data_IF_146313784481
#
_entry.id   IF_146313784481
#
_cell.length_a   1.000
_cell.length_b   1.000
_cell.length_c   1.000
_cell.angle_alpha   90.00
_cell.angle_beta   90.00
_cell.angle_gamma   90.00
#
_symmetry.space_group_name_H-M   'P 1'
#
loop_
_entity.id
_entity.type
_entity.pdbx_description
1 polymer ?
#
# COMPACT_ATOMS: atom_id res chain seq x y z
N UNK A 1 -18.36 -5.12 -5.39
CA UNK A 1 -17.25 -5.80 -4.86
C UNK A 1 -17.14 -4.26 -4.06
N UNK A 2 -16.81 -4.46 -2.32
CA UNK A 2 -16.27 -3.30 -2.10
C UNK A 2 -15.13 -2.64 -2.35
N UNK A 3 -15.14 -1.88 -2.75
CA UNK A 3 -13.82 -0.59 -3.11
C UNK A 3 -12.39 -1.24 -2.33
N UNK A 4 -12.35 -2.20 -1.36
CA UNK A 4 -11.45 -2.06 -0.26
C UNK A 4 -10.67 -3.05 -0.25
N UNK A 5 -10.86 -4.09 -1.36
CA UNK A 5 -10.30 -5.13 -1.27
C UNK A 5 -9.41 -5.86 -2.61
N UNK A 6 -8.36 -5.82 -2.51
CA UNK A 6 -6.96 -5.82 -3.08
C UNK A 6 -5.93 -6.97 -2.59
N UNK A 7 -4.91 -7.51 -3.93
CA UNK A 7 -4.28 -8.59 -3.63
C UNK A 7 -3.13 -8.24 -4.72
N UNK A 8 -1.87 -8.27 -4.65
CA UNK A 8 -0.96 -8.29 -4.75
C UNK A 8 -0.35 -9.74 -5.39
N UNK A 9 -0.91 -10.27 -6.69
CA UNK A 9 -0.80 -11.84 -6.50
C UNK A 9 0.88 -12.45 -6.85
N UNK A 10 1.09 -12.80 -5.80
CA UNK A 10 2.65 -13.37 -5.73
C UNK A 10 2.29 -14.37 -7.47
N UNK A 11 1.75 -15.00 -7.68
CA UNK A 11 1.62 -16.42 -8.71
C UNK A 11 1.72 -16.11 -10.05
N UNK A 12 1.76 -14.57 -10.67
CA UNK A 12 1.76 -14.08 -11.70
C UNK A 12 3.00 -12.73 -11.97
N UNK A 13 3.84 -12.82 -12.73
CA UNK A 13 4.68 -12.29 -13.25
C UNK A 13 4.14 -10.59 -13.93
N UNK A 14 4.05 -9.18 -13.36
CA UNK A 14 3.38 -8.37 -13.63
C UNK A 14 4.32 -7.62 -14.73
N UNK A 15 3.49 -7.18 -15.42
CA UNK A 15 4.32 -6.80 -16.74
C UNK A 15 5.25 -5.50 -17.47
N UNK A 16 4.49 -4.76 -16.01
CA UNK A 16 5.61 -3.45 -16.07
C UNK A 16 6.85 -3.29 -15.23
N UNK A 17 6.68 -4.12 -14.36
CA UNK A 17 7.92 -4.29 -13.15
C UNK A 17 8.56 -5.44 -13.55
N UNK A 18 8.02 -6.24 -14.07
CA UNK A 18 9.04 -7.67 -14.99
C UNK A 18 9.31 -8.80 -13.19
N UNK A 19 8.63 -8.31 -11.77
CA UNK A 19 8.40 -9.09 -11.26
C UNK A 19 7.09 -9.35 -10.76
N UNK A 20 6.77 -10.50 -9.82
CA UNK A 20 5.51 -11.12 -9.43
C UNK A 20 5.11 -9.92 -7.73
N UNK A 21 3.88 -10.22 -7.68
CA UNK A 21 2.84 -9.65 -6.49
C UNK A 21 4.21 -9.48 -5.29
N UNK A 22 3.96 -8.89 -4.27
CA UNK A 22 4.45 -8.97 -2.85
C UNK A 22 3.70 -9.55 -1.68
N UNK A 23 2.44 -10.54 -2.78
CA UNK A 23 1.72 -11.19 -1.37
C UNK A 23 0.93 -10.27 -0.60
N UNK A 24 0.41 -9.05 -0.81
CA UNK A 24 -0.23 -8.28 0.33
C UNK A 24 -1.10 -7.36 -0.53
N UNK A 25 -2.14 -6.56 0.22
CA UNK A 25 -2.82 -5.81 -0.40
C UNK A 25 -2.12 -4.23 -0.76
N UNK A 26 -2.63 -3.78 -2.05
CA UNK A 26 -2.15 -2.82 -2.38
C UNK A 26 -2.13 -1.70 -1.22
N UNK A 27 -0.48 -1.07 -1.32
CA UNK A 27 0.38 -0.18 -0.91
C UNK A 27 -0.71 1.55 -1.01
N UNK A 28 -1.09 1.97 0.22
CA UNK A 28 -1.27 3.90 0.01
C UNK A 28 -0.43 4.42 0.81
N UNK A 29 -0.38 5.14 0.48
CA UNK A 29 0.53 6.60 0.84
C UNK A 29 -0.58 8.18 1.14
N UNK A 30 -1.25 8.33 1.87
CA UNK A 30 -2.25 9.48 2.48
C UNK A 30 -1.61 10.47 2.78
N UNK A 31 -1.82 11.72 1.37
CA UNK A 31 -0.64 13.02 1.75
C UNK A 31 -1.32 13.99 1.96
N UNK A 32 -2.75 13.86 3.01
CA UNK A 32 -3.24 15.41 4.13
C UNK A 32 -2.51 15.09 4.76
N UNK A 33 -3.19 16.37 5.40
CA UNK A 33 -2.39 17.21 6.61
C UNK A 33 -2.41 16.49 8.07
N UNK A 34 -3.59 15.88 8.20
CA UNK A 34 -4.23 14.90 9.46
C UNK A 34 -3.21 14.02 9.06
N UNK A 35 -2.44 13.27 10.54
CA UNK A 35 -1.99 12.18 10.53
C UNK A 35 -3.37 11.28 11.35
N UNK A 36 -3.44 9.91 10.38
CA UNK A 36 -3.83 9.23 10.54
C UNK A 36 -3.47 8.08 11.98
N UNK A 37 -4.89 7.22 12.42
CA UNK A 37 -4.33 6.13 13.74
C UNK A 37 -4.24 5.04 12.75
N UNK A 38 -3.31 3.76 13.30
CA UNK A 38 -4.09 2.44 13.11
C UNK A 38 -4.89 2.27 13.42
N UNK A 39 -5.41 1.24 12.39
CA UNK A 39 -7.34 1.31 12.16
C UNK A 39 -8.33 2.01 11.69
N UNK A 40 -7.67 2.98 11.20
CA UNK A 40 -8.47 4.00 10.92
C UNK A 40 -9.09 3.41 9.47
N UNK A 41 -10.47 3.35 8.99
CA UNK A 41 -11.04 3.42 7.75
C UNK A 41 -11.19 4.90 7.29
N UNK A 42 -10.60 5.37 6.16
CA UNK A 42 -10.63 6.77 6.02
C UNK A 42 -11.29 6.68 4.34
N UNK A 43 -12.12 7.49 4.10
CA UNK A 43 -12.50 7.68 2.72
C UNK A 43 -11.51 8.50 1.82
N UNK A 44 -10.91 7.87 0.62
CA UNK A 44 -9.77 8.74 0.24
C UNK A 44 -10.04 8.91 -1.38
N UNK A 45 -9.40 10.02 -2.04
CA UNK A 45 -9.16 10.14 -3.46
C UNK A 45 -8.33 9.65 -4.13
N UNK A 46 -7.80 8.69 -4.85
CA UNK A 46 -6.90 8.14 -6.08
C UNK A 46 -6.16 9.48 -6.56
N UNK A 47 -4.90 9.98 -6.97
CA UNK A 47 -4.40 10.86 -7.18
C UNK A 47 -3.37 10.03 -8.13
N UNK A 48 -2.47 9.37 -8.20
CA UNK A 48 -1.42 8.70 -9.08
C UNK A 48 -0.92 7.37 -8.30
N UNK A 49 -0.11 6.78 -9.15
CA UNK A 49 0.45 5.38 -8.29
C UNK A 49 2.05 5.31 -8.61
N UNK A 50 3.18 4.82 -7.57
CA UNK A 50 4.40 4.39 -8.26
C UNK A 50 4.74 2.79 -7.87
N UNK A 51 5.63 2.83 -9.07
CA UNK A 51 6.22 1.41 -9.16
C UNK A 51 7.24 1.03 -8.19
N UNK A 52 7.19 0.54 -7.36
CA UNK A 52 8.45 0.00 -6.22
C UNK A 52 8.72 -1.41 -7.23
N UNK A 53 9.63 -1.39 -6.86
CA UNK A 53 10.46 -2.91 -7.11
C UNK A 53 11.01 -3.10 -5.61
N UNK A 54 10.32 -4.01 -4.30
CA UNK A 54 10.82 -4.45 -3.36
C UNK A 54 11.55 -5.62 -3.29
N UNK A 55 12.91 -5.81 -3.04
CA UNK A 55 13.74 -6.78 -2.91
C UNK A 55 13.13 -7.69 -4.50
N UNK A 56 12.79 -7.30 -5.49
CA UNK A 56 12.43 -8.18 -6.97
C UNK A 56 11.17 -8.58 -6.79
N UNK A 57 10.35 -8.20 -5.89
CA UNK A 57 8.79 -8.00 -5.73
C UNK A 57 8.51 -6.79 -6.47
N UNK A 58 7.27 -7.04 -7.07
CA UNK A 58 6.31 -5.44 -7.29
C UNK A 58 5.40 -5.42 -6.05
N UNK A 59 5.67 -3.73 -5.38
CA UNK A 59 5.22 -3.09 -4.71
C UNK A 59 4.73 -2.16 -5.13
N UNK A 60 3.34 -1.78 -5.36
CA UNK A 60 2.59 -0.35 -6.03
C UNK A 60 2.32 0.32 -4.78
N UNK A 61 2.76 1.88 -4.97
CA UNK A 61 2.53 2.94 -3.81
C UNK A 61 1.72 4.00 -4.32
N UNK A 62 -0.07 3.56 -3.90
CA UNK A 62 -0.70 4.24 -4.61
C UNK A 62 -1.12 6.00 -3.78
N UNK A 63 -0.83 6.57 -4.87
CA UNK A 63 -0.71 7.85 -3.61
C UNK A 63 -2.37 8.55 -3.73
N UNK A 64 -2.38 8.62 -2.36
CA UNK A 64 -4.31 9.15 -2.33
C UNK A 64 -4.34 10.92 -1.33
N UNK A 65 -5.29 10.96 -1.38
CA UNK A 65 -5.42 12.03 -0.27
C UNK A 65 -7.51 11.51 0.70
N UNK A 66 -7.16 11.94 1.66
CA UNK A 66 -8.72 11.84 2.54
C UNK A 66 -9.54 12.81 1.87
N UNK A 67 -10.56 12.49 1.65
CA UNK A 67 -11.62 13.36 0.67
C UNK A 67 -12.06 14.56 1.34
N UNK A 68 -12.19 14.66 2.59
CA UNK A 68 -12.01 15.44 3.85
C UNK A 68 -11.12 16.83 4.34
N UNK A 69 -9.95 16.24 3.41
CA UNK A 69 -8.92 17.15 3.49
C UNK A 69 -8.88 18.55 2.91
N UNK A 70 -8.62 19.86 3.13
CA UNK A 70 -8.88 21.31 2.74
C UNK A 70 -8.07 21.39 1.29
N UNK A 71 -6.82 20.43 0.98
CA UNK A 71 -6.48 20.34 -0.32
C UNK A 71 -7.30 19.56 -0.86
N UNK A 72 -8.56 18.30 -0.56
CA UNK A 72 -8.34 17.84 -1.46
C UNK A 72 -9.36 17.98 -2.75
N UNK A 73 -10.47 19.10 -2.61
CA UNK A 73 -10.97 19.53 -4.22
C UNK A 73 -10.06 20.12 -5.02
N UNK A 74 -8.72 20.29 -4.47
CA UNK A 74 -7.68 20.86 -5.58
C UNK A 74 -6.56 20.19 -6.15
N UNK A 75 -6.58 18.97 -5.83
CA UNK A 75 -5.56 17.32 -5.79
C UNK A 75 -6.48 16.42 -6.91
N UNK A 76 -6.83 15.98 -7.90
CA UNK A 76 -7.65 15.43 -8.49
C UNK A 76 -6.74 14.63 -9.48
N UNK A 77 -5.79 14.90 -9.98
CA UNK A 77 -4.56 13.86 -10.49
C UNK A 77 -3.18 14.12 -9.97
N UNK A 78 -2.39 13.22 -11.04
CA UNK A 78 -0.87 13.57 -10.11
C UNK A 78 0.07 14.45 -10.04
N UNK A 79 -0.63 15.31 -11.17
CA UNK A 79 -0.16 16.87 -11.48
C UNK A 79 -0.12 18.12 -10.51
N UNK A 80 -1.74 17.86 -10.34
CA UNK A 80 -2.37 18.70 -9.48
C UNK A 80 -1.18 18.46 -7.54
N UNK A 81 -0.64 17.19 -7.33
CA UNK A 81 0.18 16.90 -6.25
C UNK A 81 1.78 18.04 -6.31
N UNK A 82 2.40 18.29 -7.38
CA UNK A 82 3.51 18.86 -7.55
C UNK A 82 3.19 20.05 -7.69
N UNK A 83 2.14 20.52 -7.93
CA UNK A 83 1.65 22.28 -8.41
C UNK A 83 1.79 22.76 -6.41
N UNK A 84 0.87 21.73 -5.85
CA UNK A 84 0.45 22.02 -4.04
C UNK A 84 0.84 21.69 -3.80
N UNK A 85 1.89 20.61 -3.35
CA UNK A 85 2.91 19.77 -2.47
C UNK A 85 4.52 19.63 -3.28
N UNK A 86 5.10 21.08 -3.79
CA UNK A 86 6.54 20.72 -4.68
C UNK A 86 7.16 19.62 -3.85
N UNK A 87 7.72 18.78 -4.53
CA UNK A 87 9.15 17.75 -4.08
C UNK A 87 8.30 16.69 -3.41
N UNK A 88 7.28 16.73 -3.08
CA UNK A 88 6.56 15.72 -2.11
C UNK A 88 7.18 14.27 -3.15
N UNK A 89 6.51 14.38 -4.16
CA UNK A 89 6.59 12.83 -4.97
C UNK A 89 8.03 12.75 -5.35
N UNK A 90 9.16 13.53 -5.03
CA UNK A 90 10.42 13.48 -5.19
C UNK A 90 10.78 12.59 -3.69
N UNK A 91 10.62 13.14 -2.56
CA UNK A 91 11.28 12.88 -1.31
C UNK A 91 10.46 11.42 -0.92
N UNK A 92 9.25 11.16 -1.57
CA UNK A 92 8.55 9.95 -1.70
C UNK A 92 9.29 8.23 -2.32
N UNK A 93 9.89 9.19 -3.63
CA UNK A 93 10.42 8.38 -4.37
C UNK A 93 11.93 7.97 -3.31
N UNK A 94 12.71 8.74 -3.45
CA UNK A 94 13.65 8.63 -2.34
C UNK A 94 13.53 8.16 -1.12
N UNK A 95 12.48 8.11 -0.11
CA UNK A 95 12.45 7.31 0.77
C UNK A 95 12.23 6.06 0.64
N UNK A 96 11.40 5.33 -0.14
CA UNK A 96 11.03 3.84 -1.05
C UNK A 96 12.31 3.43 -1.50
N UNK A 97 13.51 4.50 -2.04
CA UNK A 97 14.39 3.36 -2.47
C UNK A 97 15.59 3.60 -1.01
N UNK A 98 15.84 4.12 0.03
CA UNK A 98 16.68 4.30 0.91
C UNK A 98 15.89 3.30 2.16
N UNK A 99 15.09 3.29 2.49
CA UNK A 99 14.33 3.04 3.96
C UNK A 99 15.07 1.98 4.56
N UNK A 100 15.58 0.79 3.74
CA UNK A 100 15.57 -0.14 4.10
C UNK A 100 17.81 -0.46 4.07
N UNK A 101 18.34 0.88 3.64
CA UNK A 101 19.67 0.78 4.05
C UNK A 101 20.05 0.56 5.68
N UNK A 102 19.34 1.18 6.05
CA UNK A 102 19.58 0.98 7.57
C UNK A 102 19.81 -0.46 8.21
N UNK A 103 18.59 -1.00 7.83
CA UNK A 103 18.71 -2.67 7.94
C UNK A 103 20.14 -3.55 7.24
N UNK A 104 20.28 -2.35 6.54
CA UNK A 104 21.75 -3.56 5.55
C UNK A 104 20.89 -3.97 4.46
N UNK A 105 19.65 -3.86 3.96
CA UNK A 105 19.14 -4.14 2.59
C UNK A 105 20.22 -3.25 1.51
N UNK A 106 20.17 -3.39 0.66
CA UNK A 106 20.37 -2.67 -0.69
C UNK A 106 19.38 -1.70 -1.47
N UNK A 107 19.33 -0.83 -2.06
CA UNK A 107 18.80 0.42 -2.32
C UNK A 107 17.53 -0.50 -3.07
N UNK A 108 16.04 0.03 -3.02
CA UNK A 108 15.42 -0.23 -3.96
C UNK A 108 15.27 0.50 -5.61
N UNK A 109 14.29 -0.07 -6.35
CA UNK A 109 14.03 0.34 -7.62
C UNK A 109 12.91 0.67 -7.78
N UNK A 110 12.85 1.15 -9.50
CA UNK A 110 11.62 1.84 -9.59
C UNK A 110 11.16 1.44 -10.70
N UNK A 111 10.34 0.89 -11.30
CA UNK A 111 9.77 0.80 -13.07
C UNK A 111 9.83 2.29 -13.40
N UNK A 112 9.69 2.61 -14.84
CA UNK A 112 9.07 3.86 -15.15
C UNK A 112 10.17 4.85 -14.72
N UNK A 113 11.35 4.77 -14.44
CA UNK A 113 12.49 5.77 -13.86
C UNK A 113 12.23 6.29 -12.34
N UNK A 114 10.99 6.08 -11.84
CA UNK A 114 10.65 6.61 -10.75
C UNK A 114 9.53 7.56 -10.58
N UNK A 115 9.42 7.71 -12.16
CA UNK A 115 7.33 7.90 -12.28
C UNK A 115 6.38 7.74 -11.68
N UNK A 116 5.78 9.13 -10.78
CA UNK A 116 4.52 8.44 -10.31
C UNK A 116 3.68 8.74 -11.29
N UNK A 117 2.83 7.56 -11.88
CA UNK A 117 1.74 7.67 -13.38
C UNK A 117 0.49 8.07 -12.35
N UNK A 118 0.15 8.70 -13.36
CA UNK A 118 -1.42 9.65 -13.07
C UNK A 118 -2.63 8.44 -12.55
N UNK A 119 -3.31 9.29 -12.13
CA UNK A 119 -4.83 8.64 -12.18
C UNK A 119 -5.55 7.54 -12.20
N UNK A 120 -5.38 7.40 -13.86
CA UNK A 120 -6.02 7.26 -14.28
C UNK A 120 -5.61 5.77 -14.36
N UNK A 121 -3.70 5.47 -14.57
CA UNK A 121 -3.31 4.45 -14.69
C UNK A 121 -3.42 3.83 -13.01
N UNK A 122 -3.18 4.27 -12.03
CA UNK A 122 -3.75 3.93 -10.78
C UNK A 122 -4.89 2.78 -10.29
N UNK A 123 -5.87 3.72 -11.06
CA UNK A 123 -7.28 3.21 -11.12
C UNK A 123 -7.17 1.48 -11.94
N UNK A 124 -6.65 1.83 -12.83
CA UNK A 124 -5.89 -0.32 -14.03
C UNK A 124 -5.53 -0.41 -12.54
N UNK A 125 -4.33 -0.26 -11.94
CA UNK A 125 -3.58 -1.23 -10.91
C UNK A 125 -4.48 -1.95 -9.96
N UNK A 126 -5.55 -0.80 -9.47
CA UNK A 126 -6.00 -0.93 -8.34
C UNK A 126 -7.25 -2.28 -8.90
N UNK A 127 -7.69 -2.48 -9.94
CA UNK A 127 -8.98 -3.20 -10.50
C UNK A 127 -7.99 -4.10 -10.75
N UNK A 128 -6.83 -4.42 -11.04
CA UNK A 128 -6.07 -5.77 -10.85
C UNK A 128 -6.06 -6.09 -10.12
N UNK A 129 -5.60 -5.33 -9.19
CA UNK A 129 -5.27 -6.19 -7.43
C UNK A 129 -6.81 -6.14 -7.16
N UNK A 130 -8.18 -6.36 -7.44
CA UNK A 130 -8.96 -6.45 -6.84
C UNK A 130 -9.67 -7.67 -7.81
N UNK A 131 -9.46 -7.91 -9.07
CA UNK A 131 -9.56 -8.69 -9.69
C UNK A 131 -8.46 -9.97 -8.66
N UNK A 132 -7.59 -10.05 -8.93
CA UNK A 132 -6.57 -10.87 -8.08
C UNK A 132 -6.88 -11.17 -6.47
N UNK A 133 -7.91 -10.34 -6.09
CA UNK A 133 -8.20 -10.65 -4.35
C UNK A 133 -9.91 -11.35 -4.65
N UNK A 134 -10.31 -11.60 -5.76
CA UNK A 134 -11.68 -12.17 -5.81
C UNK A 134 -11.12 -13.18 -6.33
N UNK A 135 -10.03 -13.39 -6.86
CA UNK A 135 -9.45 -15.02 -6.98
C UNK A 135 -9.21 -15.60 -6.44
N UNK A 136 -8.71 -14.83 -5.03
CA UNK A 136 -8.05 -15.24 -3.90
C UNK A 136 -9.77 -15.71 -3.61
N UNK A 137 -10.51 -14.85 -2.60
CA UNK A 137 -11.42 -15.34 -1.88
C UNK A 137 -12.24 -16.72 -2.41
N UNK A 138 -12.13 -16.62 -3.51
CA UNK A 138 -13.21 -17.47 -4.16
C UNK A 138 -12.33 -18.98 -4.94
N UNK A 139 -11.21 -19.25 -4.08
CA UNK A 139 -10.42 -20.12 -4.31
C UNK A 139 -9.77 -20.52 -5.65
N UNK A 140 -9.84 -19.43 -6.82
CA UNK A 140 -9.44 -19.58 -7.69
C UNK A 140 -7.71 -19.08 -8.11
N UNK A 141 -6.93 -18.31 -7.06
CA UNK A 141 -5.88 -18.59 -7.13
C UNK A 141 -5.21 -19.29 -5.82
N UNK A 142 -4.27 -19.87 -5.88
CA UNK A 142 -3.06 -20.57 -4.58
C UNK A 142 -2.91 -18.89 -3.94
N UNK A 143 -3.76 -19.68 -2.44
CA UNK A 143 -3.57 -18.52 -1.47
C UNK A 143 -2.29 -18.74 -0.56
N UNK A 144 -1.79 -19.67 -0.89
CA UNK A 144 -0.23 -20.15 -0.11
C UNK A 144 -0.61 -20.01 1.39
N UNK A 145 0.24 -19.48 2.35
CA UNK A 145 -0.47 -18.93 3.62
C UNK A 145 -1.40 -18.44 4.51
N UNK A 146 -1.92 -17.37 3.54
CA UNK A 146 -2.79 -16.72 3.43
C UNK A 146 -4.34 -17.15 3.98
N UNK A 147 -4.72 -16.75 5.17
CA UNK A 147 -5.67 -17.05 5.80
C UNK A 147 -6.91 -16.22 5.03
N UNK A 148 -8.08 -16.74 4.35
CA UNK A 148 -9.16 -15.92 3.94
C UNK A 148 -10.42 -16.01 4.38
N UNK A 149 -10.54 -16.39 5.86
CA UNK A 149 -11.46 -16.57 6.69
C UNK A 149 -12.53 -15.15 7.04
N UNK A 150 -13.52 -15.27 6.22
CA UNK A 150 -14.33 -13.95 6.30
C UNK A 150 -15.60 -13.86 6.90
N UNK A 151 -16.60 -12.96 6.81
CA UNK A 151 -17.58 -12.54 7.47
C UNK A 151 -19.02 -12.04 6.64
N UNK A 152 -18.33 -11.33 5.74
CA UNK A 152 -18.88 -10.24 4.51
C UNK A 152 -18.99 -10.59 2.87
N UNK A 153 -17.97 -11.76 2.40
CA UNK A 153 -17.60 -11.90 0.83
C UNK A 153 -18.38 -12.94 0.82
N UNK A 154 -19.45 -12.79 0.18
CA UNK A 154 -20.80 -13.67 -0.37
C UNK A 154 -20.20 -14.77 -1.23
N UNK A 155 -19.72 -15.05 -2.13
CA UNK A 155 -18.96 -16.17 -2.81
C UNK A 155 -17.13 -16.79 -2.34
N UNK A 156 -17.16 -16.35 -0.97
CA UNK A 156 -15.78 -17.07 -0.33
C UNK A 156 -15.79 -18.49 -0.07
N UNK A 157 -14.97 -19.09 -0.20
CA UNK A 157 -14.74 -20.65 0.25
C UNK A 157 -14.66 -20.69 1.86
N UNK A 158 -14.49 -19.89 2.50
CA UNK A 158 -13.62 -19.69 3.85
C UNK A 158 -14.63 -18.73 4.43
N UNK A 159 -15.55 -18.94 5.26
CA UNK A 159 -16.60 -18.22 5.97
C UNK A 159 -16.17 -18.58 7.48
N UNK A 160 -16.08 -17.49 8.32
CA UNK A 160 -15.95 -17.91 9.54
C UNK A 160 -17.51 -17.98 10.53
N UNK A 161 -17.36 -19.81 10.80
CA UNK A 161 -18.37 -19.52 11.92
C UNK A 161 -18.98 -18.54 13.16
N UNK A 162 -20.18 -18.37 13.56
CA UNK A 162 -20.19 -17.64 14.44
C UNK A 162 -19.19 -18.01 16.04
N UNK A 163 -19.19 -19.08 16.00
CA UNK A 163 -18.06 -19.22 17.29
C UNK A 163 -16.47 -18.82 16.97
N UNK A 164 -16.34 -18.81 16.25
CA UNK A 164 -14.94 -18.24 15.58
C UNK A 164 -14.89 -17.03 15.69
N UNK A 165 -15.71 -16.45 15.56
CA UNK A 165 -16.16 -14.68 15.89
C UNK A 165 -16.04 -14.57 17.46
N UNK A 166 -16.95 -15.55 18.09
CA UNK A 166 -17.05 -15.33 19.47
C UNK A 166 -15.49 -15.34 20.39
N UNK A 167 -14.93 -16.25 19.62
CA UNK A 167 -13.57 -16.61 19.91
C UNK A 167 -12.65 -15.13 20.08
N UNK A 168 -13.39 -14.27 19.69
CA UNK A 168 -11.78 -13.06 19.48
C UNK A 168 -11.92 -12.46 20.68
N UNK A 169 -10.84 -12.26 21.52
CA UNK A 169 -10.72 -11.68 22.82
C UNK A 169 -11.13 -10.31 22.19
N UNK A 170 -11.39 -9.56 23.42
CA UNK A 170 -11.61 -8.23 23.27
C UNK A 170 -10.38 -7.32 23.67
N UNK A 171 -10.36 -6.16 23.07
CA UNK A 171 -9.32 -5.21 23.07
C UNK A 171 -9.13 -4.85 24.76
N UNK A 172 -7.74 -5.03 24.93
CA UNK A 172 -7.23 -4.49 26.03
C UNK A 172 -6.89 -3.26 26.59
N UNK A 173 -6.93 -2.28 25.79
CA UNK A 173 -6.90 -0.75 25.72
C UNK A 173 -5.57 -0.40 26.75
N UNK A 174 -4.56 -0.92 26.10
CA UNK A 174 -3.80 -1.21 27.37
C UNK A 174 -2.78 0.10 27.07
N UNK A 175 -2.06 0.95 27.98
CA UNK A 175 -1.06 1.91 27.14
C UNK A 175 -0.16 1.73 26.45
N UNK A 176 0.86 2.43 25.21
CA UNK A 176 1.63 2.33 24.39
C UNK A 176 2.85 1.43 25.41
N UNK A 177 3.52 0.75 25.13
CA UNK A 177 4.67 0.34 25.73
C UNK A 177 5.91 1.26 25.16
N UNK A 178 7.09 1.51 26.02
CA UNK A 178 8.31 2.34 25.90
C UNK A 178 8.81 2.00 24.80
N UNK A 179 9.45 2.64 23.65
CA UNK A 179 10.05 2.21 22.66
C UNK A 179 11.77 2.68 22.85
N UNK A 180 12.22 2.16 22.35
CA UNK A 180 13.74 1.98 22.62
C UNK A 180 14.41 3.18 21.67
N UNK A 181 15.21 3.85 22.60
CA UNK A 181 15.85 5.14 22.20
C UNK A 181 16.43 4.73 20.97
N UNK A 182 17.15 4.20 20.09
CA UNK A 182 17.50 3.65 18.59
C UNK A 182 16.68 4.17 17.96
N UNK A 183 15.33 3.96 17.93
CA UNK A 183 14.51 4.65 16.32
C UNK A 183 14.69 6.16 17.00
N UNK A 184 15.50 7.12 17.49
CA UNK A 184 15.61 8.42 17.75
C UNK A 184 16.56 8.73 16.57
N UNK A 185 17.40 7.58 16.27
CA UNK A 185 19.21 7.62 15.28
C UNK A 185 18.41 8.27 14.12
N UNK A 186 19.01 9.32 13.79
CA UNK A 186 18.93 9.97 12.46
C UNK A 186 20.20 9.13 11.75
N UNK A 187 19.70 8.52 10.35
CA UNK A 187 20.92 7.81 9.51
C UNK A 187 20.84 8.87 8.13
N UNK A 188 22.20 9.31 8.09
CA UNK A 188 22.31 10.35 6.48
C UNK A 188 22.98 9.35 5.44
N UNK A 189 22.00 8.94 4.72
CA UNK A 189 22.22 8.58 3.96
C UNK A 189 22.36 9.37 2.37
N UNK A 190 23.88 9.19 1.75
CA UNK A 190 23.78 9.68 0.54
C UNK A 190 23.74 9.02 -0.65
N UNK A 191 22.21 9.00 -1.09
CA UNK A 191 22.58 8.25 -2.82
C UNK A 191 23.43 8.79 -3.83
N UNK A 192 23.77 7.33 -4.66
CA UNK A 192 24.71 7.38 -5.56
C UNK A 192 24.11 8.24 -6.36
N UNK A 193 24.77 9.53 -6.61
CA UNK A 193 24.25 10.82 -7.62
C UNK A 193 24.11 10.32 -8.60
N UNK A 194 22.99 9.87 -9.69
CA UNK A 194 22.64 9.77 -10.94
C UNK A 194 22.93 10.72 -11.85
#
# INVERSE_FOLDING_TARGET
MPPDSTWEDPNTVHPETKAKGDNDPLDVCEIGELVGYPGQVKQVKVLGVMALLDEEETDWKVIVIDVNDPLAPKLNDVEDVERHLPGLLRATNEWFRIYKIPDGKPENQFAFSGECKNKKYALEVIRECADAWEKLMTGKSPKGEISTKNVSVANSTDRAEPSELAAIPQGQNLPPAPIDGSVDKWFFISGAAV
#
